data_IF_100390049114
#
_entry.id   IF_100390049114
#
_cell.length_a   1.000
_cell.length_b   1.000
_cell.length_c   1.000
_cell.angle_alpha   90.00
_cell.angle_beta   90.00
_cell.angle_gamma   90.00
#
_symmetry.space_group_name_H-M   'P 1'
#
loop_
_entity.id
_entity.type
_entity.pdbx_description
1 polymer ?
#
# COMPACT_ATOMS: atom_id res chain seq x y z
N UNK A 1 -11.14 -1.51 5.94
CA UNK A 1 -11.10 -2.74 6.14
C UNK A 1 -9.98 -3.65 5.37
N UNK A 2 -9.38 -4.38 5.67
CA UNK A 2 -7.93 -4.85 4.67
C UNK A 2 -8.44 -5.99 3.94
N UNK A 3 -8.01 -6.45 2.59
CA UNK A 3 -8.11 -7.35 1.73
C UNK A 3 -6.71 -8.17 1.78
N UNK A 4 -6.67 -9.10 2.85
CA UNK A 4 -5.39 -9.84 2.79
C UNK A 4 -5.31 -11.09 2.17
N UNK A 5 -4.79 -11.05 1.20
CA UNK A 5 -3.92 -11.71 -0.14
C UNK A 5 -4.06 -13.41 0.48
N UNK A 6 -3.13 -13.64 1.89
CA UNK A 6 -3.18 -15.24 1.96
C UNK A 6 -4.70 -15.15 2.98
N UNK A 7 -5.24 -14.62 3.14
CA UNK A 7 -6.75 -14.70 3.99
C UNK A 7 -7.72 -14.90 2.86
N UNK A 8 -7.53 -14.23 1.40
CA UNK A 8 -8.14 -14.46 0.19
C UNK A 8 -8.07 -15.72 -0.03
N UNK A 9 -9.41 -16.52 -0.91
CA UNK A 9 -10.02 -17.86 -1.71
C UNK A 9 -8.34 -17.91 -2.07
N UNK A 10 -7.74 -19.05 -2.10
CA UNK A 10 -7.06 -20.00 -3.59
C UNK A 10 -7.27 -20.32 -4.23
N UNK A 11 -6.93 -20.10 -5.78
CA UNK A 11 -7.65 -20.91 -6.65
C UNK A 11 -7.07 -21.39 -7.51
N UNK A 12 -7.04 -23.41 -7.06
CA UNK A 12 -6.12 -23.88 -8.40
C UNK A 12 -6.48 -23.94 -10.01
N UNK A 13 -5.39 -23.87 -10.32
CA UNK A 13 -4.91 -23.78 -12.03
C UNK A 13 -5.18 -22.26 -12.37
N UNK A 14 -5.42 -21.31 -11.35
CA UNK A 14 -5.55 -19.48 -11.66
C UNK A 14 -4.53 -18.93 -11.82
N UNK A 15 -3.72 -19.19 -12.25
CA UNK A 15 -2.00 -18.57 -12.54
C UNK A 15 -2.17 -16.42 -12.08
N UNK A 16 -3.36 -16.45 -12.42
CA UNK A 16 -3.15 -14.68 -11.88
C UNK A 16 -3.84 -14.54 -10.56
N UNK A 17 -4.55 -15.61 -10.26
CA UNK A 17 -5.66 -15.60 -8.60
C UNK A 17 -6.48 -14.60 -8.87
N UNK A 18 -7.36 -14.43 -9.76
CA UNK A 18 -8.30 -13.02 -10.31
C UNK A 18 -9.21 -13.14 -9.06
N UNK A 19 -9.96 -14.21 -7.98
CA UNK A 19 -10.68 -13.82 -7.16
C UNK A 19 -10.06 -13.51 -6.17
N UNK A 20 -8.36 -12.86 -6.25
CA UNK A 20 -7.43 -12.02 -5.07
C UNK A 20 -7.66 -10.92 -5.62
N UNK A 21 -7.19 -10.47 -7.05
CA UNK A 21 -7.20 -9.40 -8.06
C UNK A 21 -8.07 -8.71 -8.01
N UNK A 22 -9.37 -9.52 -7.78
CA UNK A 22 -10.99 -8.21 -8.45
C UNK A 22 -11.08 -7.96 -6.74
N UNK A 23 -10.18 -8.00 -6.03
CA UNK A 23 -10.37 -7.15 -4.19
C UNK A 23 -9.08 -6.46 -4.16
N UNK A 24 -7.91 -6.80 -4.14
CA UNK A 24 -6.70 -6.04 -4.03
C UNK A 24 -6.59 -5.34 -5.27
N UNK A 25 -6.33 -5.84 -6.86
CA UNK A 25 -6.78 -4.77 -7.40
C UNK A 25 -7.63 -4.06 -7.98
N UNK A 26 -8.86 -3.86 -7.19
CA UNK A 26 -9.68 -2.51 -7.39
C UNK A 26 -9.59 -1.79 -5.82
N UNK A 27 -8.56 -1.73 -4.92
CA UNK A 27 -8.24 -1.02 -4.08
C UNK A 27 -7.70 0.36 -4.95
N UNK A 28 -7.78 1.55 -4.06
CA UNK A 28 -6.59 2.90 -4.85
C UNK A 28 -5.89 2.25 -3.74
N UNK A 29 -5.29 1.91 -2.62
CA UNK A 29 -3.87 1.61 -1.82
C UNK A 29 -3.56 0.41 -0.86
N UNK A 30 -2.53 -0.15 -1.66
CA UNK A 30 -2.08 -1.49 -0.68
C UNK A 30 -1.01 -1.30 0.05
N UNK A 31 -1.08 -2.01 0.96
CA UNK A 31 0.06 -2.41 1.83
C UNK A 31 0.94 -3.65 2.15
N UNK A 32 2.11 -3.47 1.03
CA UNK A 32 3.21 -4.37 1.12
C UNK A 32 4.07 -4.72 2.44
N UNK A 33 3.92 -6.41 2.52
CA UNK A 33 5.00 -6.58 3.18
C UNK A 33 5.79 -7.54 2.76
N UNK A 34 6.90 -7.52 3.07
CA UNK A 34 8.23 -7.87 2.18
C UNK A 34 9.40 -8.62 3.49
N UNK A 35 9.37 -9.74 3.75
CA UNK A 35 9.99 -10.56 4.43
C UNK A 35 11.65 -10.40 4.16
N UNK A 36 11.90 -10.13 2.49
CA UNK A 36 13.39 -9.52 1.91
C UNK A 36 13.25 -8.47 1.42
N UNK A 37 14.08 -7.89 1.24
CA UNK A 37 14.70 -6.36 0.69
C UNK A 37 14.60 -6.62 -0.97
N UNK A 38 13.31 -7.02 -1.67
CA UNK A 38 12.96 -7.37 -2.43
C UNK A 38 12.75 -6.16 -3.35
N UNK A 39 13.51 -5.37 -4.65
CA UNK A 39 12.89 -4.11 -5.23
C UNK A 39 11.11 -4.06 -5.70
N UNK A 40 10.50 -3.18 -5.20
CA UNK A 40 9.09 -3.09 -5.81
C UNK A 40 8.72 -2.11 -6.52
N UNK A 41 7.88 -1.51 -7.85
CA UNK A 41 7.49 -0.78 -8.06
C UNK A 41 6.35 -0.43 -8.67
N UNK A 42 5.72 0.35 -8.16
CA UNK A 42 4.20 0.18 -8.85
C UNK A 42 3.64 -0.30 -9.81
N UNK A 43 4.54 -0.19 -11.57
CA UNK A 43 4.37 -0.95 -12.49
C UNK A 43 4.15 -2.68 -12.44
N UNK A 44 4.72 -2.97 -11.16
CA UNK A 44 4.96 -4.60 -11.16
C UNK A 44 3.29 -5.09 -10.88
N UNK A 45 2.02 -3.97 -10.46
CA UNK A 45 0.93 -4.53 -10.53
C UNK A 45 -0.08 -4.03 -11.54
N UNK A 46 -0.48 -4.75 -12.37
CA UNK A 46 -1.28 -4.20 -13.38
C UNK A 46 -2.71 -3.97 -12.87
N UNK A 47 -2.94 -3.00 -12.67
CA UNK A 47 -4.32 -2.28 -12.04
C UNK A 47 -4.72 -0.90 -12.24
N UNK A 48 -5.58 -0.63 -12.73
CA UNK A 48 -6.51 0.72 -13.00
C UNK A 48 -6.03 1.59 -11.57
N UNK A 49 -7.23 1.10 -10.35
CA UNK A 49 -7.37 1.55 -9.39
C UNK A 49 -6.01 1.80 -8.46
N UNK A 50 -4.79 0.64 -7.96
CA UNK A 50 -3.95 1.00 -7.27
C UNK A 50 -2.94 2.52 -7.83
N UNK A 51 -2.86 3.15 -6.97
CA UNK A 51 -2.11 4.12 -7.18
C UNK A 51 -1.02 4.37 -6.01
N UNK A 52 -0.92 4.26 -5.20
CA UNK A 52 -0.02 4.15 -3.91
C UNK A 52 0.42 2.39 -3.12
N UNK A 53 1.17 2.58 -2.79
CA UNK A 53 1.54 1.47 -2.15
C UNK A 53 2.80 1.98 -0.66
N UNK A 54 2.37 1.53 0.43
CA UNK A 54 3.17 0.97 1.84
C UNK A 54 3.64 0.23 1.39
N UNK A 55 5.38 -0.01 1.47
CA UNK A 55 6.26 -1.29 1.78
C UNK A 55 6.88 -1.00 3.19
N UNK A 56 5.92 -2.46 4.03
CA UNK A 56 6.74 -2.57 5.28
C UNK A 56 7.47 -3.93 5.14
N UNK A 57 8.43 -3.49 5.72
CA UNK A 57 9.85 -4.46 5.84
C UNK A 57 9.92 -4.91 7.33
N UNK A 58 10.31 -5.78 7.58
CA UNK A 58 11.32 -6.20 8.97
C UNK A 58 12.08 -6.34 9.45
N UNK A 59 12.98 -5.33 10.12
CA UNK A 59 14.14 -5.10 10.62
C UNK A 59 14.65 -6.33 11.66
N UNK A 60 15.91 -7.15 11.27
CA UNK A 60 16.73 -7.95 12.15
C UNK A 60 17.58 -6.74 13.19
N UNK A 61 17.32 -7.23 14.19
CA UNK A 61 17.92 -6.44 15.34
C UNK A 61 18.39 -7.08 16.55
N UNK A 62 19.43 -7.18 17.16
CA UNK A 62 20.02 -7.81 17.91
C UNK A 62 19.21 -7.83 19.15
N UNK A 63 18.89 -8.73 19.94
CA UNK A 63 17.56 -8.80 21.10
C UNK A 63 16.38 -8.86 20.66
N UNK A 64 16.06 -9.32 19.36
CA UNK A 64 14.88 -9.44 19.04
C UNK A 64 13.47 -9.24 18.61
N UNK A 65 13.73 -7.55 19.22
CA UNK A 65 12.88 -6.46 19.16
C UNK A 65 11.94 -6.25 17.82
N UNK A 66 10.68 -6.48 17.49
CA UNK A 66 10.02 -6.24 16.15
C UNK A 66 10.33 -4.84 15.86
N UNK A 67 10.84 -4.70 14.86
CA UNK A 67 11.18 -3.24 14.36
C UNK A 67 10.58 -3.47 12.44
N UNK A 68 10.18 -2.44 11.90
CA UNK A 68 9.63 -2.23 10.64
C UNK A 68 10.54 -1.06 10.00
N UNK A 69 10.81 -1.46 8.39
CA UNK A 69 11.59 -0.10 7.95
C UNK A 69 10.43 -0.16 6.58
N UNK A 70 9.43 0.82 7.22
CA UNK A 70 8.74 1.86 6.17
C UNK A 70 9.08 2.50 4.81
N UNK A 71 8.53 2.51 3.59
CA UNK A 71 8.79 3.09 2.33
C UNK A 71 7.12 3.31 1.57
N UNK A 72 7.49 4.87 0.92
CA UNK A 72 6.32 4.42 -0.28
C UNK A 72 6.67 4.37 -1.61
N UNK A 73 5.79 3.53 -2.46
CA UNK A 73 6.11 3.55 -3.60
C UNK A 73 4.47 4.17 -4.38
N UNK A 74 4.60 5.21 -5.44
CA UNK A 74 3.42 5.67 -5.61
C UNK A 74 3.84 5.66 -7.32
N UNK A 75 2.28 6.15 -7.98
CA UNK A 75 2.82 6.57 -9.30
C UNK A 75 2.94 8.51 -8.91
N UNK A 76 3.65 8.74 -10.30
CA UNK A 76 4.01 10.21 -10.32
C UNK A 76 3.39 11.29 -9.72
N UNK A 77 1.84 11.30 -10.58
CA UNK A 77 0.76 12.06 -10.41
C UNK A 77 -0.01 12.11 -9.04
N UNK A 78 0.55 11.19 -8.39
CA UNK A 78 0.05 10.98 -6.46
C UNK A 78 0.87 12.15 -5.84
N UNK A 79 -0.11 13.31 -5.27
CA UNK A 79 1.07 14.50 -4.63
C UNK A 79 1.08 14.12 -3.08
N UNK A 80 1.91 14.83 -2.41
CA UNK A 80 2.77 14.33 -1.22
C UNK A 80 1.50 14.06 0.00
N UNK A 81 1.27 12.69 0.55
CA UNK A 81 1.25 12.67 1.67
C UNK A 81 1.28 12.45 3.12
N UNK A 82 0.78 13.11 4.25
CA UNK A 82 1.66 12.78 5.36
C UNK A 82 1.07 11.55 6.21
N UNK A 83 1.42 11.12 7.65
CA UNK A 83 2.74 12.03 8.10
C UNK A 83 3.94 11.83 7.23
N UNK A 84 4.81 12.56 7.87
CA UNK A 84 6.40 12.50 7.21
C UNK A 84 6.97 11.07 7.61
N UNK A 85 7.48 10.38 7.04
CA UNK A 85 8.71 9.46 7.05
C UNK A 85 9.75 10.21 7.55
N UNK A 86 10.59 10.53 8.60
CA UNK A 86 11.77 10.70 8.80
C UNK A 86 12.93 9.66 9.15
N UNK A 87 13.65 9.97 8.61
CA UNK A 87 15.54 9.37 8.43
C UNK A 87 15.57 8.84 10.05
N UNK A 88 16.08 7.81 10.31
CA UNK A 88 15.64 6.81 10.20
C UNK A 88 14.40 6.19 9.85
N UNK A 89 13.86 5.57 9.07
CA UNK A 89 12.27 4.82 8.62
C UNK A 89 12.34 4.19 9.76
N UNK A 90 11.85 3.45 10.39
CA UNK A 90 12.41 2.49 11.36
C UNK A 90 11.54 2.84 12.37
N UNK A 91 10.39 1.75 12.73
CA UNK A 91 9.52 2.40 13.46
C UNK A 91 9.54 0.62 14.54
N UNK A 92 8.72 1.20 15.51
CA UNK A 92 9.29 -0.22 16.73
C UNK A 92 7.56 -0.72 16.17
N UNK A 93 7.20 -2.12 16.77
CA UNK A 93 5.85 -2.62 16.80
C UNK A 93 4.96 -1.88 17.75
N UNK A 94 4.64 -0.90 17.91
CA UNK A 94 3.87 -0.90 19.32
C UNK A 94 2.51 0.25 18.58
N UNK A 95 2.08 1.07 19.15
CA UNK A 95 0.64 1.66 18.84
C UNK A 95 0.71 2.53 18.50
N UNK A 96 2.11 3.67 18.26
CA UNK A 96 2.23 4.32 17.88
C UNK A 96 2.78 4.38 16.06
N UNK A 97 3.44 3.08 15.85
CA UNK A 97 3.38 2.90 14.40
C UNK A 97 2.40 2.43 13.58
N UNK A 98 1.16 1.97 14.96
CA UNK A 98 0.33 1.46 14.31
C UNK A 98 -0.74 2.69 13.58
N UNK A 99 -1.09 3.64 14.65
CA UNK A 99 -1.23 4.80 14.56
C UNK A 99 -0.89 5.44 13.24
N UNK A 100 0.12 5.91 12.78
CA UNK A 100 1.07 5.78 11.97
C UNK A 100 0.78 5.63 10.60
N UNK A 101 0.88 4.01 10.49
CA UNK A 101 0.79 3.08 9.49
C UNK A 101 -1.01 3.16 8.95
N UNK A 102 -2.12 3.74 9.73
CA UNK A 102 -3.54 4.19 9.25
C UNK A 102 -3.48 5.21 9.33
N UNK A 103 -2.94 6.17 9.57
CA UNK A 103 -2.91 7.65 9.57
C UNK A 103 -2.29 7.27 7.92
N UNK A 104 -1.39 7.31 7.40
CA UNK A 104 -0.65 7.31 5.61
C UNK A 104 -1.19 6.46 5.54
N UNK A 105 -2.22 5.27 5.29
CA UNK A 105 -2.65 4.85 4.54
C UNK A 105 -3.77 5.97 3.83
N UNK A 106 -4.92 6.26 4.94
CA UNK A 106 -6.11 7.06 4.78
C UNK A 106 -5.58 8.33 4.21
N UNK A 107 -4.65 8.86 4.37
CA UNK A 107 -3.86 10.24 3.75
C UNK A 107 -3.52 9.43 2.39
N UNK A 108 -2.85 8.55 2.04
CA UNK A 108 -2.28 8.57 0.79
C UNK A 108 -3.46 7.55 -0.19
N UNK A 109 -4.53 7.44 0.49
CA UNK A 109 -5.81 7.29 -0.45
C UNK A 109 -6.83 8.46 -0.64
N UNK A 110 -6.59 10.09 -0.01
CA UNK A 110 -7.28 10.92 -0.07
C UNK A 110 -6.15 11.65 -1.25
N UNK A 111 -4.80 11.07 -1.11
CA UNK A 111 -3.77 12.33 -2.40
C UNK A 111 -4.43 11.98 -3.50
N UNK A 112 -4.33 9.77 -3.64
CA UNK A 112 -4.81 9.43 -5.06
C UNK A 112 -5.98 10.22 -5.51
N UNK A 113 -7.01 10.52 -5.07
CA UNK A 113 -7.85 11.27 -5.26
C UNK A 113 -7.77 12.23 -6.24
N UNK A 114 -6.56 13.20 -5.74
CA UNK A 114 -6.34 14.13 -6.38
C UNK A 114 -5.31 13.80 -8.18
N UNK A 115 -5.00 12.77 -8.34
CA UNK A 115 -4.51 12.12 -9.05
C UNK A 115 -5.18 12.17 -10.36
N UNK A 116 -4.31 12.73 -11.35
CA UNK A 116 -5.48 12.64 -12.59
C UNK A 116 -6.50 12.20 -13.04
N UNK A 117 -6.32 10.86 -12.71
CA UNK A 117 -7.04 9.83 -13.91
C UNK A 117 -8.53 9.48 -12.64
N UNK A 118 -8.18 9.98 -11.24
CA UNK A 118 -9.40 10.11 -10.51
C UNK A 118 -10.01 11.32 -10.29
N UNK A 119 -9.58 12.14 -10.51
CA UNK A 119 -9.80 14.01 -10.79
C UNK A 119 -11.03 13.98 -11.57
N UNK A 120 -10.63 13.39 -13.09
CA UNK A 120 -11.32 13.00 -14.18
C UNK A 120 -12.66 12.06 -13.57
N UNK A 121 -12.65 11.24 -13.32
CA UNK A 121 -13.86 10.58 -12.85
C UNK A 121 -14.88 10.92 -11.84
N UNK A 122 -14.19 11.89 -10.76
CA UNK A 122 -14.70 12.81 -9.65
C UNK A 122 -15.95 13.71 -10.79
N UNK A 123 -15.37 14.10 -11.49
CA UNK A 123 -15.85 15.02 -12.54
C UNK A 123 -17.16 14.66 -13.68
N UNK A 124 -17.10 13.86 -13.81
CA UNK A 124 -18.42 13.01 -14.59
C UNK A 124 -19.60 12.82 -13.58
N UNK A 125 -20.47 14.31 -13.60
CA UNK A 125 -21.87 14.31 -13.75
C UNK A 125 -22.44 12.55 -13.59
N UNK A 126 -23.42 12.47 -12.99
CA UNK A 126 -24.34 10.73 -13.20
C UNK A 126 -25.04 11.82 -14.36
N UNK A 127 -25.19 11.18 -15.30
CA UNK A 127 -25.95 11.09 -16.60
C UNK A 127 -26.66 9.99 -16.33
#
# INVERSE_FOLDING_TARGET
>A
MFHVSTMLPYTHGDSQQLQRKRHIGNDIVALIFQEENTPFVPDMIASHFLHSFLVVQPVKVAGGAKQYKVSVAARQDVPFFGPTINAPAIYKNDADFRNFLLTKLINAENSCYKAEKFAKLAVQPEN
#
